data_IF_045348831366
#
_entry.id   IF_045348831366
#
_cell.length_a   1.000
_cell.length_b   1.000
_cell.length_c   1.000
_cell.angle_alpha   90.00
_cell.angle_beta   90.00
_cell.angle_gamma   90.00
#
_symmetry.space_group_name_H-M   'P 1'
#
loop_
_entity.id
_entity.type
_entity.pdbx_description
1 polymer ?
#
# COMPACT_ATOMS: atom_id res chain seq x y z
N UNK A 1 0.19 25.67 31.79
CA UNK A 1 0.99 25.77 30.37
C UNK A 1 1.68 23.96 30.72
N UNK A 2 0.27 23.45 30.06
CA UNK A 2 -0.90 23.27 28.94
C UNK A 2 -0.77 21.71 28.92
N UNK A 3 -1.70 21.52 29.84
CA UNK A 3 -2.21 20.01 29.57
C UNK A 3 -3.49 20.22 28.62
N UNK A 4 -3.21 20.09 27.75
CA UNK A 4 -4.47 20.29 26.36
C UNK A 4 -4.98 18.87 26.18
N UNK A 5 -5.27 18.45 27.40
CA UNK A 5 -6.26 16.71 27.32
C UNK A 5 -6.93 16.60 26.44
N UNK A 6 -7.17 16.56 25.13
CA UNK A 6 -8.47 16.04 23.58
C UNK A 6 -9.48 15.38 24.87
N UNK A 7 -9.98 16.04 24.97
CA UNK A 7 -11.41 15.71 25.73
C UNK A 7 -11.92 14.65 24.41
N UNK A 8 -11.85 13.40 24.89
CA UNK A 8 -12.14 12.45 23.09
C UNK A 8 -13.74 12.28 23.85
N UNK A 9 -14.45 12.46 22.77
CA UNK A 9 -15.89 12.48 22.96
C UNK A 9 -16.08 11.02 23.38
N UNK A 10 -17.84 10.64 23.85
CA UNK A 10 -17.71 9.14 24.12
C UNK A 10 -18.16 8.45 23.08
N UNK A 11 -18.39 8.78 21.89
CA UNK A 11 -18.79 8.23 20.73
C UNK A 11 -17.58 7.44 19.72
N UNK A 12 -16.25 8.68 20.19
CA UNK A 12 -15.08 8.21 20.16
C UNK A 12 -14.07 7.03 20.98
N UNK A 13 -14.42 6.95 22.10
CA UNK A 13 -14.03 6.16 22.96
C UNK A 13 -14.91 4.95 22.90
N UNK A 14 -15.86 4.92 22.64
CA UNK A 14 -16.80 3.46 22.20
C UNK A 14 -16.24 2.99 20.97
N UNK A 15 -15.71 3.72 19.64
CA UNK A 15 -15.60 3.26 18.50
C UNK A 15 -14.49 3.06 18.62
N UNK A 16 -13.29 3.44 19.58
CA UNK A 16 -11.52 3.15 19.89
C UNK A 16 -11.61 1.42 20.30
N UNK A 17 -12.84 1.37 21.60
CA UNK A 17 -13.42 -0.06 21.65
C UNK A 17 -13.75 -1.07 21.14
N UNK A 18 -14.65 -0.75 19.98
CA UNK A 18 -15.47 -1.38 19.09
C UNK A 18 -13.99 -2.13 18.03
N UNK A 19 -13.29 -1.22 18.20
CA UNK A 19 -12.25 -1.48 16.86
C UNK A 19 -11.33 -1.87 17.07
N UNK A 20 -10.92 -2.11 18.59
CA UNK A 20 -10.25 -3.04 19.79
C UNK A 20 -10.60 -4.26 20.26
N UNK A 21 -11.51 -4.63 20.24
CA UNK A 21 -11.93 -5.57 21.04
C UNK A 21 -13.74 -6.24 20.06
N UNK A 22 -14.16 -5.84 18.95
CA UNK A 22 -15.65 -6.86 18.62
C UNK A 22 -14.23 -8.10 17.99
N UNK A 23 -15.46 -9.01 17.61
CA UNK A 23 -14.63 -10.34 17.45
C UNK A 23 -14.19 -10.33 15.78
N UNK A 24 -14.71 -9.55 14.85
CA UNK A 24 -14.36 -9.49 13.82
C UNK A 24 -14.78 -7.53 13.26
N UNK A 25 -14.16 -6.93 12.39
CA UNK A 25 -14.74 -6.20 11.83
C UNK A 25 -14.57 -6.73 10.19
N UNK A 26 -15.04 -5.72 9.41
CA UNK A 26 -14.96 -5.58 7.58
C UNK A 26 -14.58 -4.73 7.15
N UNK A 27 -13.87 -4.66 6.11
CA UNK A 27 -13.04 -3.95 5.21
C UNK A 27 -12.93 -3.49 4.44
N UNK A 28 -13.29 -2.69 3.56
CA UNK A 28 -13.56 -2.45 1.84
C UNK A 28 -12.12 -2.33 1.44
N UNK A 29 -11.54 -3.65 0.79
CA UNK A 29 -10.65 -4.04 0.29
C UNK A 29 -10.67 -3.81 -1.40
N UNK A 30 -9.89 -3.14 -2.54
CA UNK A 30 -9.83 -3.19 -3.58
C UNK A 30 -9.29 -4.44 -4.46
N UNK A 31 -10.47 -4.83 -5.42
CA UNK A 31 -9.92 -6.10 -6.07
C UNK A 31 -9.05 -6.01 -6.84
N UNK A 32 -8.41 -4.69 -7.48
CA UNK A 32 -7.09 -4.66 -8.56
C UNK A 32 -5.89 -4.48 -7.47
N UNK A 33 -5.75 -3.92 -6.52
CA UNK A 33 -4.89 -4.02 -5.69
C UNK A 33 -4.59 -4.78 -4.25
N UNK A 34 -5.57 -6.06 -4.28
CA UNK A 34 -5.99 -7.15 -2.99
C UNK A 34 -5.45 -6.15 -1.80
N UNK A 35 -5.18 -4.95 -1.84
CA UNK A 35 -5.21 -4.06 -0.32
C UNK A 35 -6.55 -3.64 0.05
N UNK A 36 -6.36 -2.80 0.81
CA UNK A 36 -7.80 -2.02 1.23
C UNK A 36 -7.93 -0.99 0.77
N UNK A 37 -8.87 -0.75 0.35
CA UNK A 37 -9.46 0.22 -0.64
C UNK A 37 -9.66 1.64 0.03
N UNK A 38 -8.66 2.38 -0.47
CA UNK A 38 -7.92 4.15 0.14
C UNK A 38 -8.66 4.95 -0.52
N UNK A 39 -9.46 6.47 0.27
CA UNK A 39 -10.32 7.28 -0.15
C UNK A 39 -9.17 8.20 0.35
N UNK A 40 -9.34 9.16 -0.18
CA UNK A 40 -8.85 10.77 0.63
C UNK A 40 -9.65 12.13 0.71
N UNK A 41 -9.66 11.56 2.37
CA UNK A 41 -10.85 12.64 2.74
C UNK A 41 -11.05 14.40 2.23
N UNK A 42 -12.28 15.07 1.35
CA UNK A 42 -11.36 16.07 1.02
C UNK A 42 -11.60 17.28 1.53
N UNK A 43 -11.88 17.33 3.00
CA UNK A 43 -11.92 18.49 4.51
C UNK A 43 -10.75 18.71 5.06
N UNK A 44 -10.27 17.00 5.47
CA UNK A 44 -9.34 16.79 6.39
C UNK A 44 -7.79 16.34 5.49
N UNK A 45 -8.07 15.59 4.61
CA UNK A 45 -6.83 15.16 3.44
C UNK A 45 -6.35 13.69 4.26
N UNK A 46 -7.47 13.09 5.07
CA UNK A 46 -6.96 12.01 5.45
C UNK A 46 -6.59 10.70 4.66
N UNK A 47 -5.85 9.81 4.40
CA UNK A 47 -6.11 8.88 3.80
C UNK A 47 -6.58 7.89 4.56
N UNK A 48 -7.56 7.58 4.18
CA UNK A 48 -8.53 6.40 4.58
C UNK A 48 -9.09 5.36 4.53
N UNK A 49 -8.85 4.60 5.15
CA UNK A 49 -9.59 3.10 4.57
C UNK A 49 -10.80 3.14 5.17
N UNK A 50 -11.70 2.25 5.03
CA UNK A 50 -13.31 2.10 5.05
C UNK A 50 -13.35 0.77 5.95
N UNK A 51 -13.89 1.33 6.88
CA UNK A 51 -13.90 -0.27 8.14
C UNK A 51 -15.72 0.00 8.55
N UNK A 52 -16.32 -1.27 8.71
CA UNK A 52 -17.42 -1.55 9.51
C UNK A 52 -17.61 -2.45 10.47
N UNK A 53 -18.53 -2.23 11.37
CA UNK A 53 -18.72 -3.23 12.68
C UNK A 53 -19.55 -4.20 11.60
N UNK A 54 -20.34 -4.29 11.20
CA UNK A 54 -21.29 -5.22 10.40
C UNK A 54 -21.13 -5.47 9.24
N UNK A 55 -21.34 -6.79 8.10
CA UNK A 55 -21.18 -6.97 7.19
C UNK A 55 -22.42 -6.19 6.41
N UNK A 56 -22.76 -6.44 6.84
CA UNK A 56 -24.82 -5.75 5.75
C UNK A 56 -24.22 -4.59 5.40
N UNK A 57 -23.62 -3.36 6.56
CA UNK A 57 -23.36 -2.06 6.03
C UNK A 57 -21.66 -2.06 5.07
N UNK A 58 -21.02 -2.92 5.36
CA UNK A 58 -19.55 -2.73 4.70
C UNK A 58 -20.67 -3.45 2.95
N UNK A 59 -21.25 -4.00 3.06
CA UNK A 59 -22.69 -4.63 1.51
C UNK A 59 -22.88 -3.53 1.14
N UNK A 60 -23.69 -2.58 1.80
CA UNK A 60 -23.74 -1.58 1.11
C UNK A 60 -23.13 -0.46 0.77
N UNK A 61 -21.92 0.32 1.72
CA UNK A 61 -21.05 0.86 0.84
C UNK A 61 -20.15 0.39 -0.33
N UNK A 62 -20.38 -1.25 -0.48
CA UNK A 62 -19.72 -2.00 -1.72
C UNK A 62 -20.15 -1.65 -2.72
N UNK A 63 -21.77 -1.90 -2.79
CA UNK A 63 -22.40 -1.53 -3.74
C UNK A 63 -22.86 0.13 -4.29
N UNK A 64 -22.32 0.61 -3.14
CA UNK A 64 -22.24 2.05 -3.82
C UNK A 64 -20.91 3.00 -4.52
N UNK A 65 -19.93 2.04 -4.05
CA UNK A 65 -18.81 2.21 -4.88
C UNK A 65 -18.50 1.38 -6.44
N UNK A 66 -19.19 -0.22 -6.34
CA UNK A 66 -19.63 -0.52 -7.93
C UNK A 66 -20.30 0.16 -8.57
N UNK A 67 -21.08 1.08 -7.59
CA UNK A 67 -22.23 1.84 -8.91
C UNK A 67 -21.28 3.30 -9.62
N UNK A 68 -20.08 3.53 -8.96
CA UNK A 68 -19.55 4.58 -9.03
C UNK A 68 -18.10 3.65 -10.25
N UNK A 69 -18.42 2.74 -10.40
CA UNK A 69 -17.39 1.48 -11.00
C UNK A 69 -16.15 1.36 -10.86
N UNK A 70 -15.88 1.47 -9.25
CA UNK A 70 -14.96 0.51 -8.55
C UNK A 70 -14.94 -0.74 -8.28
N UNK A 71 -13.69 -1.71 -8.68
CA UNK A 71 -13.82 -2.89 -8.36
C UNK A 71 -13.36 -3.19 -6.44
N UNK A 72 -14.10 -3.26 -6.09
CA UNK A 72 -14.17 -3.66 -4.62
C UNK A 72 -14.49 -4.85 -4.31
N UNK A 73 -14.54 -5.50 -2.82
CA UNK A 73 -14.40 -6.31 -2.09
C UNK A 73 -14.82 -6.39 -0.90
N UNK A 74 -14.98 -7.22 0.40
CA UNK A 74 -15.08 -7.14 1.62
C UNK A 74 -14.05 -7.97 2.41
N UNK A 75 -13.09 -7.29 3.02
CA UNK A 75 -12.52 -8.60 3.97
C UNK A 75 -13.30 -8.55 5.11
N UNK A 76 -13.22 -9.60 5.77
CA UNK A 76 -13.41 -9.87 7.12
C UNK A 76 -11.72 -10.07 8.41
N UNK A 77 -11.82 -9.35 8.61
CA UNK A 77 -10.53 -9.15 9.97
C UNK A 77 -10.66 -9.65 11.28
N UNK A 78 -10.23 -10.56 11.44
CA UNK A 78 -10.45 -11.50 12.80
C UNK A 78 -9.85 -10.66 13.85
N UNK A 79 -10.21 -10.45 15.03
CA UNK A 79 -9.36 -9.89 16.82
C UNK A 79 -8.16 -10.38 16.56
N UNK A 80 -7.66 -11.31 16.23
CA UNK A 80 -5.70 -11.92 16.59
C UNK A 80 -5.00 -11.41 15.29
N UNK A 81 -5.96 -10.92 14.01
CA UNK A 81 -5.55 -10.55 12.49
C UNK A 81 -5.29 -8.98 13.09
N UNK A 82 -6.10 -8.17 13.57
CA UNK A 82 -6.48 -6.98 13.84
C UNK A 82 -4.93 -5.72 13.92
N UNK A 83 -4.10 -6.15 14.65
CA UNK A 83 -3.16 -5.50 15.70
C UNK A 83 -1.89 -5.34 13.99
N UNK A 84 -2.10 -6.61 13.58
CA UNK A 84 -1.47 -6.35 12.08
C UNK A 84 -2.45 -5.85 10.90
N UNK A 85 -3.66 -6.26 11.27
CA UNK A 85 -3.51 -4.71 10.12
C UNK A 85 -3.40 -3.24 10.00
N UNK A 86 -3.86 -3.16 11.22
CA UNK A 86 -3.79 -1.86 11.69
C UNK A 86 -2.22 -1.24 11.58
N UNK A 87 -1.21 -2.10 11.51
CA UNK A 87 0.28 -1.54 11.76
C UNK A 87 0.47 -1.83 10.38
N UNK A 88 0.07 -2.65 9.66
CA UNK A 88 0.39 -2.52 8.25
C UNK A 88 -0.08 -1.27 7.47
N UNK A 89 -0.94 -0.67 7.65
CA UNK A 89 -1.61 0.41 7.35
C UNK A 89 -0.71 1.09 6.68
N UNK A 90 0.33 1.70 8.11
CA UNK A 90 1.29 2.33 8.15
C UNK A 90 2.38 2.58 7.00
N UNK A 91 2.31 1.48 6.84
CA UNK A 91 3.46 1.04 5.43
C UNK A 91 3.00 1.62 4.09
N UNK A 92 1.27 1.42 3.85
CA UNK A 92 0.76 1.96 2.61
C UNK A 92 0.53 3.14 2.64
N UNK A 93 1.32 4.22 4.09
CA UNK A 93 0.75 5.53 3.92
C UNK A 93 -0.87 6.33 4.30
N UNK A 94 -1.38 5.12 4.88
CA UNK A 94 -2.78 5.59 5.28
C UNK A 94 -2.90 5.80 6.84
N UNK A 95 -3.57 7.25 7.20
CA UNK A 95 -3.53 7.71 8.05
C UNK A 95 -4.92 7.50 8.78
N UNK A 96 -5.52 6.94 8.55
CA UNK A 96 -7.09 7.09 9.47
C UNK A 96 -8.05 6.36 9.04
N UNK A 97 -8.33 5.79 9.51
CA UNK A 97 -10.21 4.88 9.36
C UNK A 97 -11.27 5.45 9.28
N UNK A 98 -11.87 5.47 8.19
CA UNK A 98 -13.88 6.09 7.93
C UNK A 98 -14.55 4.73 8.89
N UNK A 99 -14.93 4.79 10.08
CA UNK A 99 -15.82 3.80 10.53
C UNK A 99 -17.22 4.17 10.07
N UNK A 100 -17.81 3.28 9.61
CA UNK A 100 -18.96 2.69 9.62
C UNK A 100 -20.14 4.02 8.50
N UNK A 101 -18.79 4.49 7.62
CA UNK A 101 -19.60 5.46 6.78
C UNK A 101 -20.98 5.04 6.17
N UNK A 102 -21.98 5.96 6.02
CA UNK A 102 -22.99 6.02 5.65
C UNK A 102 -24.13 5.53 6.64
N UNK A 103 -23.74 5.28 7.85
CA UNK A 103 -24.70 4.74 9.27
C UNK A 103 -24.82 6.02 10.58
N UNK A 104 -25.72 5.73 10.84
CA UNK A 104 -25.35 6.63 12.53
C UNK A 104 -24.19 6.57 13.44
N UNK A 105 -23.67 5.79 13.43
CA UNK A 105 -22.67 5.52 13.76
C UNK A 105 -21.08 5.50 13.54
N UNK A 106 -21.06 6.62 12.16
CA UNK A 106 -20.19 7.10 11.40
C UNK A 106 -19.58 7.82 12.35
N UNK A 107 -17.93 7.61 12.15
CA UNK A 107 -16.75 8.48 12.71
C UNK A 107 -15.38 8.21 12.00
N UNK A 108 -14.69 8.93 11.80
CA UNK A 108 -13.31 8.79 11.60
C UNK A 108 -12.54 9.06 12.57
N UNK A 109 -11.32 8.17 12.82
CA UNK A 109 -10.61 7.69 13.70
C UNK A 109 -9.26 7.92 13.37
N UNK A 110 -8.21 8.35 13.85
CA UNK A 110 -7.04 8.12 13.14
C UNK A 110 -5.86 7.16 13.97
N UNK A 111 -5.49 6.82 12.81
CA UNK A 111 -4.41 5.53 13.08
C UNK A 111 -3.83 5.10 14.28
N UNK A 112 -3.18 6.33 14.83
CA UNK A 112 -2.47 6.52 15.61
C UNK A 112 -3.12 6.61 16.84
N UNK A 113 -4.46 6.83 16.95
CA UNK A 113 -4.95 6.38 18.34
C UNK A 113 -5.65 4.66 18.42
N UNK A 114 -5.33 4.08 17.47
CA UNK A 114 -5.52 2.52 17.92
C UNK A 114 -4.05 2.02 17.38
N UNK A 115 -3.04 2.47 17.28
CA UNK A 115 -1.38 1.40 17.55
C UNK A 115 -0.26 2.96 16.88
N UNK A 116 0.48 2.86 18.21
CA UNK A 116 1.51 3.90 18.17
C UNK A 116 2.81 3.22 17.23
N UNK A 117 2.44 3.86 16.24
CA UNK A 117 4.11 3.68 15.38
C UNK A 117 5.08 3.69 16.34
N UNK A 118 6.61 3.48 16.48
CA UNK A 118 7.45 3.29 17.48
C UNK A 118 8.23 4.00 16.43
N UNK A 119 9.18 5.07 16.68
CA UNK A 119 9.66 6.22 15.87
C UNK A 119 10.89 5.37 14.89
N UNK A 120 11.19 5.67 13.61
CA UNK A 120 11.79 4.70 12.44
C UNK A 120 13.35 5.47 13.12
N UNK A 121 13.83 6.85 14.06
CA UNK A 121 15.11 6.95 14.69
C UNK A 121 15.67 5.98 15.43
N UNK A 122 14.37 5.42 16.55
CA UNK A 122 15.33 4.81 17.58
C UNK A 122 15.46 2.91 17.11
N UNK A 123 15.57 2.76 16.16
CA UNK A 123 16.02 1.98 15.04
C UNK A 123 18.11 1.50 15.54
N UNK A 124 18.63 0.90 15.88
CA UNK A 124 19.98 0.69 16.01
C UNK A 124 20.31 1.48 14.58
N UNK A 125 21.74 1.89 14.65
CA UNK A 125 22.53 2.29 13.20
C UNK A 125 22.71 0.94 12.25
N UNK A 126 22.07 0.61 11.34
CA UNK A 126 22.13 -0.25 10.45
C UNK A 126 20.78 -1.56 10.10
N UNK A 127 19.69 -0.92 10.81
CA UNK A 127 18.35 -1.51 10.36
C UNK A 127 17.13 -0.75 9.75
N UNK A 128 18.11 0.10 9.20
CA UNK A 128 16.77 0.76 8.58
C UNK A 128 15.74 0.46 8.05
N UNK A 129 14.53 0.37 8.46
CA UNK A 129 13.35 0.20 7.72
C UNK A 129 13.38 0.40 6.86
N UNK A 130 12.96 -0.62 5.60
CA UNK A 130 12.70 0.00 4.07
C UNK A 130 11.40 0.33 3.69
N UNK A 131 10.93 1.43 3.57
CA UNK A 131 9.43 1.11 3.33
C UNK A 131 9.49 3.21 2.66
N UNK A 132 8.15 2.62 1.38
CA UNK A 132 8.20 3.63 0.75
C UNK A 132 6.50 4.18 1.01
N UNK A 133 5.68 4.31 1.91
CA UNK A 133 4.60 5.18 2.24
C UNK A 133 4.10 5.68 0.96
N UNK A 134 4.58 6.53 0.71
CA UNK A 134 4.10 7.27 -0.46
C UNK A 134 3.77 7.21 -1.15
N UNK A 135 4.74 6.63 -2.07
CA UNK A 135 4.65 6.20 -3.67
C UNK A 135 3.88 4.18 -3.24
N UNK A 136 3.86 4.11 -1.89
CA UNK A 136 2.45 3.01 -1.88
C UNK A 136 1.23 3.28 -2.01
N UNK A 137 1.04 3.96 -1.56
CA UNK A 137 -0.36 5.16 -1.24
C UNK A 137 -0.79 5.53 -2.84
N UNK A 138 0.45 6.47 -3.64
CA UNK A 138 -0.05 6.93 -4.79
C UNK A 138 -0.09 5.70 -5.67
N UNK A 139 0.69 4.88 -5.82
CA UNK A 139 0.20 3.76 -6.59
C UNK A 139 -1.12 2.55 -6.21
N UNK A 140 -1.78 3.15 -4.84
CA UNK A 140 -3.09 2.16 -5.04
C UNK A 140 -4.21 3.45 -5.34
N UNK A 141 -3.52 4.41 -5.04
CA UNK A 141 -5.10 5.54 -5.72
C UNK A 141 -4.58 5.31 -7.18
N UNK A 142 -3.41 5.26 -8.11
CA UNK A 142 -3.41 5.23 -9.87
C UNK A 142 -4.34 3.37 -10.08
N UNK A 143 -3.85 2.88 -8.83
CA UNK A 143 -4.34 1.51 -9.51
C UNK A 143 -5.50 1.19 -9.42
N UNK A 144 -6.70 1.73 -8.49
CA UNK A 144 -7.71 1.87 -8.42
C UNK A 144 -8.56 2.66 -9.00
N UNK A 145 -8.04 4.04 -9.39
CA UNK A 145 -8.25 4.80 -10.48
C UNK A 145 -8.42 4.56 -12.23
N UNK A 146 -6.75 3.98 -12.77
CA UNK A 146 -6.91 3.43 -13.77
C UNK A 146 -8.15 2.02 -14.19
N UNK A 147 -8.49 1.43 -13.54
CA UNK A 147 -9.59 0.41 -13.54
C UNK A 147 -10.80 0.58 -13.08
N UNK A 148 -11.14 2.25 -12.63
CA UNK A 148 -12.66 2.23 -12.60
C UNK A 148 -13.10 2.57 -13.93
N UNK A 149 -12.74 1.85 -15.19
CA UNK A 149 -13.36 1.96 -16.30
C UNK A 149 -14.24 2.90 -17.21
N UNK A 150 -13.51 4.05 -17.02
CA UNK A 150 -14.30 5.96 -16.86
C UNK A 150 -14.23 6.03 -18.58
N UNK A 151 -13.68 5.21 -19.32
CA UNK A 151 -14.04 5.76 -20.83
C UNK A 151 -12.44 5.14 -21.85
N UNK A 152 -12.66 5.86 -23.10
CA UNK A 152 -11.36 5.43 -23.81
C UNK A 152 -10.36 6.11 -23.59
N UNK A 153 -10.33 7.64 -22.94
CA UNK A 153 -9.53 8.70 -22.53
C UNK A 153 -8.88 8.36 -21.20
N UNK A 154 -7.49 8.43 -21.28
CA UNK A 154 -7.15 9.10 -19.39
C UNK A 154 -7.43 9.92 -18.60
N UNK A 155 -8.46 9.70 -18.22
CA UNK A 155 -8.79 11.29 -17.28
C UNK A 155 -7.38 11.83 -16.38
N UNK A 156 -7.46 13.33 -16.00
CA UNK A 156 -6.63 13.84 -15.81
C UNK A 156 -5.80 13.52 -14.68
N UNK A 157 -6.60 13.55 -13.65
CA UNK A 157 -6.39 13.19 -12.48
C UNK A 157 -5.62 11.57 -12.33
N UNK A 158 -5.59 10.70 -13.35
CA UNK A 158 -5.11 9.21 -13.35
C UNK A 158 -3.93 9.75 -13.97
N UNK A 159 -3.34 10.69 -14.91
CA UNK A 159 -2.11 11.53 -15.02
C UNK A 159 -1.25 11.98 -13.95
N UNK A 160 -2.32 12.99 -13.48
CA UNK A 160 -1.16 13.33 -12.15
C UNK A 160 -0.58 12.52 -11.41
N UNK A 161 -1.54 11.27 -10.85
CA UNK A 161 -1.08 10.13 -10.09
C UNK A 161 0.26 9.48 -10.69
N UNK A 162 -0.01 9.50 -12.22
CA UNK A 162 1.52 8.53 -12.86
C UNK A 162 2.78 9.75 -12.85
N UNK A 163 2.02 11.28 -12.44
CA UNK A 163 3.54 11.69 -12.64
C UNK A 163 3.91 11.46 -10.81
N UNK A 164 3.18 12.12 -9.78
CA UNK A 164 3.62 11.45 -8.52
C UNK A 164 3.91 10.51 -8.03
N UNK A 165 3.73 9.28 -8.62
CA UNK A 165 4.04 8.26 -8.36
C UNK A 165 5.56 7.85 -8.63
N UNK A 166 5.26 8.58 -9.96
CA UNK A 166 7.11 8.32 -10.50
C UNK A 166 7.72 9.62 -9.63
N UNK A 167 7.50 10.59 -8.82
CA UNK A 167 8.23 11.76 -8.28
C UNK A 167 8.47 10.55 -7.13
N UNK A 168 7.81 10.04 -6.27
CA UNK A 168 8.31 8.70 -5.21
C UNK A 168 8.88 7.80 -5.39
N UNK A 169 8.69 7.49 -6.82
CA UNK A 169 9.49 6.12 -7.25
C UNK A 169 10.98 6.35 -7.31
N UNK A 170 11.10 7.66 -7.89
CA UNK A 170 12.51 7.75 -7.79
C UNK A 170 13.18 8.94 -6.87
N UNK A 171 12.65 8.80 -5.93
CA UNK A 171 13.12 8.92 -4.50
C UNK A 171 12.99 7.81 -3.69
N UNK A 172 12.69 6.52 -3.96
CA UNK A 172 12.70 5.62 -3.53
C UNK A 172 13.41 4.60 -3.26
N UNK A 173 13.91 3.58 -1.54
CA UNK A 173 14.91 2.93 -1.98
C UNK A 173 13.85 1.39 -2.00
N UNK A 174 13.94 0.88 -2.91
CA UNK A 174 13.31 -0.52 -2.70
C UNK A 174 14.15 -2.11 -2.11
N UNK A 175 13.13 -3.05 -1.31
CA UNK A 175 13.96 -4.05 -1.34
C UNK A 175 13.86 -5.08 -2.32
N UNK A 176 15.04 -5.80 -2.90
CA UNK A 176 15.19 -6.61 -4.12
C UNK A 176 15.34 -8.35 -3.67
N UNK A 177 14.64 -8.98 -3.71
CA UNK A 177 15.12 -10.53 -3.29
C UNK A 177 16.11 -11.26 -4.44
N UNK A 178 16.86 -11.92 -3.59
CA UNK A 178 18.46 -12.77 -4.01
C UNK A 178 18.01 -14.15 -3.51
N UNK A 179 18.01 -15.05 -4.73
CA UNK A 179 17.81 -16.91 -4.47
C UNK A 179 19.23 -17.14 -3.56
N UNK A 180 19.65 -18.22 -2.99
CA UNK A 180 20.38 -19.03 -2.70
C UNK A 180 22.01 -19.08 -3.76
N UNK A 181 20.75 -19.65 -4.96
CA UNK A 181 22.38 -19.39 -6.03
C UNK A 181 22.14 -17.99 -6.92
N UNK A 182 21.70 -16.89 -6.07
CA UNK A 182 22.10 -15.87 -6.42
C UNK A 182 21.18 -14.95 -7.58
N UNK A 183 20.57 -16.18 -8.38
CA UNK A 183 19.29 -15.64 -9.39
C UNK A 183 18.48 -14.86 -8.17
N UNK A 184 18.09 -13.94 -8.88
CA UNK A 184 17.15 -12.48 -8.94
C UNK A 184 15.64 -12.85 -9.71
N UNK A 185 14.30 -13.41 -9.28
CA UNK A 185 13.53 -13.82 -9.51
C UNK A 185 13.01 -12.74 -10.62
N UNK A 186 11.81 -13.13 -11.38
CA UNK A 186 11.53 -12.79 -12.79
C UNK A 186 10.15 -12.92 -12.55
N UNK A 187 9.24 -12.21 -12.88
CA UNK A 187 7.81 -12.44 -13.07
C UNK A 187 7.36 -12.29 -15.03
N UNK A 188 7.16 -13.37 -15.61
CA UNK A 188 6.45 -13.32 -17.17
C UNK A 188 5.20 -12.57 -16.74
N UNK A 189 4.63 -11.98 -17.77
CA UNK A 189 3.53 -11.10 -18.02
C UNK A 189 3.07 -12.31 -19.17
N UNK A 190 1.66 -11.90 -19.89
CA UNK A 190 0.79 -12.74 -20.67
C UNK A 190 0.99 -12.40 -21.83
N UNK A 191 1.98 -11.03 -22.06
CA UNK A 191 2.66 -10.55 -23.37
C UNK A 191 3.73 -10.91 -23.45
N UNK A 192 4.50 -12.37 -22.74
CA UNK A 192 5.89 -12.87 -22.62
C UNK A 192 6.99 -11.99 -21.82
N UNK A 193 6.58 -10.59 -21.95
CA UNK A 193 7.75 -9.66 -21.01
C UNK A 193 8.29 -10.49 -20.04
N UNK A 194 9.21 -9.74 -19.57
CA UNK A 194 10.17 -9.83 -17.83
C UNK A 194 10.15 -8.72 -17.30
N UNK A 195 9.40 -8.92 -15.47
CA UNK A 195 9.71 -7.84 -15.29
C UNK A 195 10.46 -8.23 -13.63
N UNK A 196 11.37 -7.56 -13.40
CA UNK A 196 11.85 -8.23 -11.99
C UNK A 196 10.84 -7.32 -10.80
N UNK A 197 11.15 -8.45 -9.71
CA UNK A 197 10.46 -7.46 -8.72
C UNK A 197 11.08 -6.66 -7.66
N UNK A 198 10.58 -5.93 -7.62
CA UNK A 198 10.83 -5.16 -6.35
C UNK A 198 9.74 -4.60 -5.11
N UNK A 199 9.90 -4.06 -3.70
CA UNK A 199 8.89 -4.17 -3.01
C UNK A 199 9.24 -2.56 -2.19
N UNK A 200 8.45 -2.29 -2.03
CA UNK A 200 8.18 -1.02 -0.99
C UNK A 200 8.15 -1.33 0.33
N UNK A 201 8.23 -1.81 0.89
CA UNK A 201 8.32 -2.72 2.59
C UNK A 201 8.63 -3.96 2.40
N UNK A 202 8.88 -4.77 3.86
CA UNK A 202 9.01 -6.09 4.12
C UNK A 202 7.66 -7.08 4.08
N UNK A 203 6.69 -6.34 4.30
CA UNK A 203 5.59 -7.20 4.15
C UNK A 203 5.14 -7.58 2.89
N UNK A 204 5.24 -6.84 1.99
CA UNK A 204 5.19 -6.91 0.59
C UNK A 204 6.10 -7.89 0.14
N UNK A 205 7.74 -8.10 0.43
CA UNK A 205 8.65 -8.51 0.18
C UNK A 205 8.21 -10.04 0.85
N UNK A 206 7.66 -10.29 2.18
CA UNK A 206 7.48 -11.59 2.37
C UNK A 206 6.25 -12.45 1.97
N UNK A 207 5.72 -11.41 1.46
CA UNK A 207 4.15 -11.86 1.19
C UNK A 207 4.65 -12.80 0.02
N UNK A 208 5.43 -11.87 -1.12
CA UNK A 208 6.02 -12.55 -2.59
C UNK A 208 6.99 -13.96 -2.41
N UNK A 209 7.78 -13.55 -1.01
CA UNK A 209 9.06 -14.73 -0.90
C UNK A 209 7.99 -16.26 -0.62
N UNK A 210 7.03 -16.23 0.15
CA UNK A 210 6.03 -17.35 0.76
C UNK A 210 7.12 -18.34 1.56
N UNK A 211 7.81 -17.69 2.73
CA UNK A 211 8.77 -18.87 3.22
C UNK A 211 9.31 -19.14 2.54
N UNK A 212 9.87 -19.15 1.26
CA UNK A 212 11.70 -19.39 0.51
C UNK A 212 12.52 -18.34 1.32
N UNK A 213 13.60 -18.84 1.18
CA UNK A 213 15.02 -18.49 2.06
C UNK A 213 15.56 -17.23 0.73
N UNK A 214 15.43 -16.01 1.19
CA UNK A 214 15.99 -15.60 0.12
C UNK A 214 16.90 -14.14 0.96
N UNK A 215 18.14 -13.54 0.36
CA UNK A 215 18.74 -12.41 0.41
C UNK A 215 17.86 -11.38 0.22
N UNK A 216 17.52 -10.74 0.78
CA UNK A 216 17.36 -8.92 0.41
C UNK A 216 18.32 -8.52 0.98
N UNK A 217 18.63 -7.17 -0.69
CA UNK A 217 19.09 -6.05 -0.72
C UNK A 217 18.19 -4.59 -1.15
N UNK A 218 18.75 -3.59 -0.34
CA UNK A 218 18.37 -2.39 -0.13
C UNK A 218 19.06 -1.52 -1.45
N UNK A 219 17.84 -1.33 -2.55
CA UNK A 219 18.50 -0.69 -4.04
C UNK A 219 17.92 0.86 -3.87
N UNK A 220 18.43 1.93 -3.71
CA UNK A 220 18.05 3.08 -4.28
C UNK A 220 17.64 3.25 -6.19
N UNK A 221 16.53 3.97 -5.98
CA UNK A 221 16.21 3.61 -7.62
C UNK A 221 16.94 3.81 -8.88
N UNK A 222 17.88 5.15 -8.68
CA UNK A 222 19.23 5.68 -9.70
C UNK A 222 19.71 4.41 -9.39
N UNK A 223 19.64 3.53 -8.57
CA UNK A 223 21.04 2.17 -8.97
C UNK A 223 19.94 0.89 -9.82
N UNK A 224 18.54 1.18 -9.91
CA UNK A 224 17.92 -0.28 -10.24
C UNK A 224 18.63 -0.31 -12.14
N UNK A 225 18.46 0.55 -13.03
CA UNK A 225 18.96 0.50 -13.89
C UNK A 225 20.34 -0.42 -14.52
N UNK A 226 20.97 -0.24 -13.07
CA UNK A 226 22.56 -0.95 -12.93
C UNK A 226 22.72 -2.52 -12.74
N UNK A 227 21.45 -2.60 -11.88
CA UNK A 227 21.29 -4.21 -11.91
C UNK A 227 19.95 -5.02 -12.12
N UNK A 228 19.23 -4.06 -12.94
CA UNK A 228 18.30 -4.95 -14.01
C UNK A 228 19.06 -5.90 -14.58
N UNK A 229 18.43 -7.56 -14.27
CA UNK A 229 19.04 -8.45 -15.40
C UNK A 229 18.61 -7.91 -16.71
N UNK A 230 19.99 -9.08 -17.57
CA UNK A 230 19.69 -8.70 -19.08
C UNK A 230 18.68 -9.06 -19.75
N UNK A 231 17.64 -10.06 -19.60
CA UNK A 231 16.20 -10.34 -19.99
C UNK A 231 15.34 -9.17 -19.14
N UNK A 232 14.93 -8.41 -18.66
CA UNK A 232 14.09 -7.96 -17.84
C UNK A 232 13.46 -6.70 -18.51
N UNK A 233 12.42 -6.51 -18.82
CA UNK A 233 12.04 -5.15 -19.39
C UNK A 233 11.85 -4.02 -18.76
N UNK A 234 11.75 -4.30 -17.42
CA UNK A 234 11.83 -3.19 -16.64
C UNK A 234 11.53 -4.10 -14.71
N UNK A 235 10.99 -3.13 -14.02
CA UNK A 235 10.49 -3.54 -12.50
C UNK A 235 9.17 -3.86 -12.53
N UNK A 236 8.74 -4.81 -11.73
CA UNK A 236 7.57 -4.94 -10.69
C UNK A 236 7.37 -4.69 -9.49
N UNK A 237 6.73 -3.50 -9.53
CA UNK A 237 6.55 -2.62 -7.52
C UNK A 237 5.66 -4.09 -6.87
N UNK A 238 5.99 -4.42 -6.07
CA UNK A 238 4.79 -5.19 -5.44
C UNK A 238 3.86 -6.10 -5.64
N UNK A 239 4.27 -7.17 -6.57
CA UNK A 239 3.87 -7.54 -7.91
C UNK A 239 2.32 -8.51 -7.00
N UNK A 240 2.24 -9.33 -5.88
CA UNK A 240 0.86 -9.34 -5.28
C UNK A 240 -0.18 -8.32 -4.30
N UNK A 241 0.49 -7.28 -4.76
CA UNK A 241 -0.26 -5.85 -4.28
C UNK A 241 -0.85 -4.80 -5.37
N UNK A 242 -0.29 -3.61 -5.22
CA UNK A 242 -0.42 -2.93 -6.41
C UNK A 242 -0.11 -3.24 -7.50
N UNK A 243 1.21 -3.86 -8.11
CA UNK A 243 1.61 -4.73 -9.56
C UNK A 243 1.82 -3.46 -10.48
N UNK A 244 2.67 -1.93 -10.18
CA UNK A 244 2.60 -1.25 -10.84
C UNK A 244 3.68 -2.00 -11.63
N UNK A 245 3.84 -1.80 -13.06
CA UNK A 245 4.64 -1.77 -13.95
C UNK A 245 5.26 -0.95 -14.79
N UNK A 246 7.19 -0.44 -14.48
CA UNK A 246 7.80 0.27 -15.45
C UNK A 246 8.50 -0.17 -16.20
N UNK A 247 8.50 0.23 -17.44
CA UNK A 247 9.73 0.10 -18.42
C UNK A 247 10.86 0.66 -17.87
N UNK A 248 12.25 0.41 -17.71
CA UNK A 248 13.46 0.83 -17.51
C UNK A 248 14.38 0.34 -18.37
N UNK A 249 14.95 1.95 -18.94
CA UNK A 249 16.01 2.10 -19.49
C UNK A 249 16.92 1.35 -19.06
N UNK A 250 17.74 0.56 -19.09
CA UNK A 250 18.81 -0.11 -18.79
C UNK A 250 20.34 0.96 -18.77
N UNK A 251 21.07 1.08 -17.81
CA UNK A 251 22.48 1.73 -17.89
C UNK A 251 23.27 0.87 -19.11
N UNK A 252 23.75 1.72 -19.70
CA UNK A 252 25.10 1.33 -20.42
C UNK A 252 26.10 0.86 -19.73
N UNK A 253 26.42 0.03 -19.06
CA UNK A 253 27.63 0.28 -18.63
C UNK A 253 28.76 0.26 -19.60
N UNK A 254 29.14 1.28 -19.73
CA UNK A 254 30.39 1.88 -20.60
C UNK A 254 31.66 1.06 -19.96
N UNK A 255 31.96 0.17 -20.40
CA UNK A 255 33.18 -0.27 -19.70
C UNK A 255 34.23 0.75 -19.50
N UNK A 256 34.85 0.82 -18.65
CA UNK A 256 36.19 1.66 -18.52
C UNK A 256 37.05 0.91 -18.55
N UNK A 257 37.71 1.16 -20.05
CA UNK A 257 39.07 0.91 -20.57
C UNK A 257 38.84 -0.34 -21.67
N UNK A 258 38.68 0.29 -22.96
CA UNK A 258 40.08 -0.04 -24.10
C UNK A 258 40.63 1.85 -24.51
#
# INVERSE_FOLDING_TARGET
>A
MDENKVIVSTEMKQALVNLRNLEEIYVIMSGVTKMPFVLCDEETFDDEVLVYYQEESAKEKAKTLAEDRYHVGIAKIEKNARLGFFTNLYTMGVNALAVNVGTEEEIRVQLEQLVVRKNKEELPDGKKLIENPELHLTAMYLMQEMHRNIGPEMPENVKELQEEMMAHYKKGTFIVGVQEDNQVPLLRQPDGSLYQPIFTDMIEFTRFAQGKKMKTAAIPADKIPEILIPDAKGVAINPFGVNVRLDITKANKQNPEA
#
